data_IF_458189529111
#
_entry.id   IF_458189529111
#
_cell.length_a   1.000
_cell.length_b   1.000
_cell.length_c   1.000
_cell.angle_alpha   90.00
_cell.angle_beta   90.00
_cell.angle_gamma   90.00
#
_symmetry.space_group_name_H-M   'P 1'
#
loop_
_entity.id
_entity.type
_entity.pdbx_description
1 polymer ?
#
# COMPACT_ATOMS: atom_id res chain seq x y z
N UNK A 1 -10.76 7.70 20.13
CA UNK A 1 -10.11 7.94 21.58
C UNK A 1 -9.12 6.44 21.58
N UNK A 2 -9.57 5.48 22.26
CA UNK A 2 -8.15 4.37 22.24
C UNK A 2 -7.48 4.35 20.97
N UNK A 3 -7.65 4.23 19.42
CA UNK A 3 -7.08 4.62 18.60
C UNK A 3 -5.28 5.32 18.78
N UNK A 4 -5.89 7.14 18.92
CA UNK A 4 -4.98 7.64 19.15
C UNK A 4 -4.04 7.86 20.35
N UNK A 5 -4.84 7.35 21.28
CA UNK A 5 -3.68 6.85 22.58
C UNK A 5 -3.11 5.85 22.42
N UNK A 6 -3.62 4.56 21.90
CA UNK A 6 -2.54 3.44 21.08
C UNK A 6 -1.59 3.71 20.74
N UNK A 7 -1.78 4.58 19.32
CA UNK A 7 -0.70 5.29 18.41
C UNK A 7 0.08 5.98 18.91
N UNK A 8 0.15 7.20 19.56
CA UNK A 8 0.43 8.21 20.38
C UNK A 8 1.51 7.73 21.44
N UNK A 9 1.26 6.67 22.21
CA UNK A 9 1.65 6.75 23.46
C UNK A 9 2.65 5.15 23.51
N UNK A 10 1.73 4.37 22.57
CA UNK A 10 2.41 2.62 22.22
C UNK A 10 3.35 3.17 21.05
N UNK A 11 2.20 2.56 19.95
CA UNK A 11 2.58 2.43 18.99
C UNK A 11 4.20 3.34 18.27
N UNK A 12 3.59 4.45 17.96
CA UNK A 12 4.99 5.59 17.56
C UNK A 12 5.87 5.82 18.23
N UNK A 13 5.95 5.55 19.46
CA UNK A 13 6.84 5.87 20.42
C UNK A 13 8.00 4.50 20.24
N UNK A 14 7.46 3.76 20.33
CA UNK A 14 8.32 1.91 19.75
C UNK A 14 8.76 2.02 18.80
N UNK A 15 8.20 2.48 17.66
CA UNK A 15 8.25 2.17 16.09
C UNK A 15 9.67 3.50 16.47
N UNK A 16 9.22 4.87 16.41
CA UNK A 16 10.13 5.69 16.25
C UNK A 16 11.42 5.31 17.12
N UNK A 17 11.66 5.05 18.39
CA UNK A 17 12.56 4.47 18.93
C UNK A 17 13.57 3.33 18.44
N UNK A 18 12.89 2.21 17.62
CA UNK A 18 13.45 1.17 17.22
C UNK A 18 14.09 1.01 15.83
N UNK A 19 12.92 2.06 15.43
CA UNK A 19 13.57 2.02 13.35
C UNK A 19 13.54 3.22 13.00
N UNK A 20 13.71 3.90 14.28
CA UNK A 20 13.78 5.76 13.52
C UNK A 20 13.47 5.82 12.13
N UNK A 21 12.23 5.65 11.76
CA UNK A 21 12.01 5.98 10.30
C UNK A 21 12.51 7.64 9.64
N UNK A 22 12.43 7.12 8.25
CA UNK A 22 12.80 7.99 7.42
C UNK A 22 11.71 8.68 7.07
N UNK A 23 10.75 10.20 7.31
CA UNK A 23 9.72 10.31 6.16
C UNK A 23 9.83 12.12 5.84
N UNK A 24 9.31 11.72 4.71
CA UNK A 24 9.68 13.24 4.05
C UNK A 24 8.79 13.15 3.03
N UNK A 25 8.18 14.71 2.98
CA UNK A 25 6.97 15.51 2.00
C UNK A 25 5.51 15.13 3.20
N UNK A 26 5.92 15.10 4.37
CA UNK A 26 4.56 15.37 5.44
C UNK A 26 3.71 16.65 5.05
N UNK A 27 4.58 17.69 4.78
CA UNK A 27 3.56 18.93 4.29
C UNK A 27 2.68 18.61 3.10
N UNK A 28 3.04 17.37 2.28
CA UNK A 28 2.08 17.18 1.53
C UNK A 28 0.59 16.50 1.50
N UNK A 29 0.46 15.94 2.81
CA UNK A 29 -1.09 15.53 3.95
C UNK A 29 -1.55 16.89 4.37
N UNK A 30 -2.85 16.68 4.02
CA UNK A 30 -3.19 18.29 3.89
C UNK A 30 -4.47 17.92 5.61
N UNK A 31 -3.88 19.44 6.16
CA UNK A 31 -4.10 19.18 7.60
C UNK A 31 -5.80 18.72 7.93
N UNK A 32 -7.16 18.97 7.00
CA UNK A 32 -8.10 19.45 7.28
C UNK A 32 -8.75 18.64 5.73
N UNK A 33 -9.83 17.99 5.86
CA UNK A 33 -10.30 17.60 4.30
C UNK A 33 -9.75 15.81 4.02
N UNK A 34 -10.42 15.82 2.64
CA UNK A 34 -10.35 14.38 2.23
C UNK A 34 -9.31 14.12 1.20
N UNK A 35 -8.14 13.02 1.45
CA UNK A 35 -7.08 12.67 1.11
C UNK A 35 -7.36 10.87 0.47
N UNK A 36 -7.13 10.66 -0.29
CA UNK A 36 -6.61 9.33 -0.85
C UNK A 36 -5.41 9.05 -1.36
N UNK A 37 -4.49 8.66 -0.31
CA UNK A 37 -3.36 8.02 -0.14
C UNK A 37 -3.25 6.85 -0.51
N UNK A 38 -2.21 6.95 -1.77
CA UNK A 38 -1.71 5.41 -2.85
C UNK A 38 -0.29 5.44 -2.37
N UNK A 39 -0.43 3.35 -1.84
CA UNK A 39 1.09 3.42 -1.73
C UNK A 39 1.28 2.12 -2.05
N UNK A 40 2.80 1.50 -2.58
CA UNK A 40 3.28 0.49 -2.83
C UNK A 40 3.10 -0.51 -1.24
N UNK A 41 3.56 -1.98 -1.61
CA UNK A 41 3.51 -2.35 -0.31
C UNK A 41 4.09 -3.77 -0.56
N UNK A 42 4.98 -3.54 0.38
CA UNK A 42 6.22 -4.36 0.44
C UNK A 42 5.90 -5.02 1.81
N UNK A 43 5.73 -5.24 2.62
CA UNK A 43 6.04 -5.69 3.63
C UNK A 43 4.53 -5.46 4.88
N UNK A 44 4.45 -6.26 6.10
CA UNK A 44 3.32 -6.45 6.40
C UNK A 44 3.69 -5.13 7.71
N UNK A 45 4.77 -4.68 8.01
CA UNK A 45 5.16 -3.84 8.92
C UNK A 45 4.87 -1.84 7.61
N UNK A 46 4.28 -2.05 6.63
CA UNK A 46 3.57 -0.81 6.11
C UNK A 46 2.71 -0.27 6.58
N UNK A 47 1.55 -1.14 7.06
CA UNK A 47 0.77 -0.99 7.80
C UNK A 47 0.70 -0.86 9.15
N UNK A 48 1.90 -0.43 9.39
CA UNK A 48 2.43 0.06 11.18
C UNK A 48 3.34 1.15 10.61
N UNK A 49 4.02 1.07 9.78
CA UNK A 49 4.84 2.89 9.47
C UNK A 49 4.32 3.94 9.08
N UNK A 50 3.39 3.84 7.83
CA UNK A 50 2.54 4.67 7.33
C UNK A 50 1.89 5.24 8.30
N UNK A 51 0.48 4.82 8.82
CA UNK A 51 -0.56 5.45 10.39
C UNK A 51 0.19 5.90 11.12
N UNK A 52 1.86 5.61 11.82
CA UNK A 52 2.32 6.58 12.49
C UNK A 52 3.39 7.60 11.80
N UNK A 53 3.46 7.50 10.41
CA UNK A 53 4.31 8.63 9.90
C UNK A 53 3.93 9.80 9.75
N UNK A 54 2.15 9.44 9.23
CA UNK A 54 1.30 10.80 9.14
C UNK A 54 0.24 11.17 10.14
N UNK A 55 0.57 12.27 10.68
CA UNK A 55 0.12 13.31 11.54
C UNK A 55 -1.63 12.63 11.78
N UNK A 56 -2.38 12.48 10.92
CA UNK A 56 -3.31 12.30 10.95
C UNK A 56 -3.97 10.61 10.74
N UNK A 57 -5.00 10.13 11.17
CA UNK A 57 -5.62 9.02 10.96
C UNK A 57 -5.79 8.71 9.86
N UNK A 58 -5.34 7.56 9.36
CA UNK A 58 -5.58 7.08 7.68
C UNK A 58 -6.62 5.59 7.87
N UNK A 59 -7.49 5.92 7.43
CA UNK A 59 -7.98 4.34 7.43
C UNK A 59 -7.70 3.40 6.26
N UNK A 60 -7.48 2.73 6.36
CA UNK A 60 -7.04 1.09 5.41
C UNK A 60 -7.95 0.05 5.34
N UNK A 61 -8.21 -0.14 3.92
CA UNK A 61 -8.63 -1.97 4.44
C UNK A 61 -7.93 -3.27 4.57
N UNK A 62 -8.55 -4.05 5.12
CA UNK A 62 -7.77 -5.32 5.76
C UNK A 62 -8.77 -6.17 5.61
N UNK A 63 -8.24 -7.45 5.57
CA UNK A 63 -9.01 -8.53 5.40
C UNK A 63 -9.64 -8.89 6.81
N UNK A 64 -10.59 -9.30 6.34
CA UNK A 64 -11.57 -9.60 7.96
C UNK A 64 -11.31 -10.47 8.24
N UNK A 65 -10.58 -11.62 8.20
CA UNK A 65 -10.30 -12.53 8.78
C UNK A 65 -9.00 -12.27 10.66
N UNK A 66 -9.20 -10.80 10.31
CA UNK A 66 -7.95 -10.00 11.06
C UNK A 66 -8.75 -9.71 12.34
N UNK A 67 -10.09 -9.53 12.02
CA UNK A 67 -10.66 -9.26 13.03
C UNK A 67 -12.09 -10.04 13.59
N UNK A 68 -11.73 -11.38 13.31
CA UNK A 68 -12.66 -12.91 13.29
C UNK A 68 -12.45 -13.69 13.94
N UNK A 69 -10.90 -14.12 14.25
CA UNK A 69 -9.87 -14.66 15.37
C UNK A 69 -11.00 -15.00 16.59
N UNK A 70 -10.89 -16.12 17.04
CA UNK A 70 -11.68 -17.05 17.68
C UNK A 70 -10.60 -16.43 19.51
N UNK A 71 -11.60 -16.43 20.68
CA UNK A 71 -10.76 -16.01 21.88
C UNK A 71 -10.21 -15.06 22.19
N UNK A 72 -10.05 -14.83 23.12
CA UNK A 72 -9.00 -13.48 23.79
C UNK A 72 -7.92 -13.14 22.74
N UNK A 73 -7.28 -14.03 22.35
CA UNK A 73 -5.84 -13.78 20.71
C UNK A 73 -6.84 -12.97 19.83
N UNK A 74 -8.10 -13.42 19.90
CA UNK A 74 -8.39 -12.76 18.40
C UNK A 74 -8.83 -11.50 18.80
N UNK A 75 -9.39 -11.71 19.69
CA UNK A 75 -9.60 -9.95 20.31
C UNK A 75 -8.59 -9.16 20.37
N UNK A 76 -7.69 -9.47 21.00
CA UNK A 76 -6.32 -8.66 21.04
C UNK A 76 -5.92 -7.76 19.44
N UNK A 77 -5.71 -9.24 18.44
CA UNK A 77 -5.57 -8.99 16.94
C UNK A 77 -6.49 -8.21 16.49
N UNK A 78 -7.71 -8.44 16.56
CA UNK A 78 -8.41 -7.14 16.13
C UNK A 78 -8.78 -5.94 16.82
N UNK A 79 -8.44 -5.74 18.24
CA UNK A 79 -8.34 -4.43 18.71
C UNK A 79 -6.51 -3.56 18.39
N UNK A 80 -5.68 -4.41 18.26
CA UNK A 80 -4.53 -3.96 17.04
C UNK A 80 -4.87 -3.34 15.96
N UNK A 81 -5.43 -4.27 15.04
CA UNK A 81 -5.50 -3.69 14.03
C UNK A 81 -6.71 -2.75 13.59
N UNK A 82 -7.46 -2.79 14.59
CA UNK A 82 -8.79 -1.39 14.96
C UNK A 82 -7.97 -0.38 15.22
N UNK A 83 -6.70 -0.34 16.30
CA UNK A 83 -6.14 0.63 16.91
C UNK A 83 -5.24 1.72 15.98
N UNK A 84 -4.70 0.69 14.53
CA UNK A 84 -3.90 1.57 13.83
C UNK A 84 -4.71 1.74 12.49
N UNK A 85 -6.61 1.99 12.81
CA UNK A 85 -7.07 2.54 11.80
C UNK A 85 -7.50 1.81 10.48
N UNK A 86 -7.05 0.28 11.25
CA UNK A 86 -7.57 -0.67 9.51
C UNK A 86 -8.91 -1.68 9.86
N UNK A 87 -9.96 -1.22 8.78
CA UNK A 87 -11.05 -1.53 8.96
C UNK A 87 -11.38 -2.75 8.21
N UNK A 88 -12.32 -4.24 8.36
CA UNK A 88 -12.65 -5.25 7.79
C UNK A 88 -12.87 -4.58 6.47
N UNK A 89 -12.25 -5.41 5.61
CA UNK A 89 -13.71 -5.77 4.34
C UNK A 89 -13.08 -7.20 3.87
N UNK A 90 -14.01 -8.10 3.51
CA UNK A 90 -14.53 -8.68 2.79
C UNK A 90 -13.80 -8.89 1.56
N UNK A 91 -12.67 -9.78 1.13
CA UNK A 91 -11.94 -9.96 -0.07
C UNK A 91 -12.68 -11.29 -0.35
N UNK A 92 -13.61 -11.83 -0.24
CA UNK A 92 -13.94 -13.24 -1.07
C UNK A 92 -14.98 -12.98 -2.19
N UNK A 93 -14.43 -13.07 -3.34
CA UNK A 93 -15.07 -12.80 -4.91
C UNK A 93 -15.08 -11.53 -5.40
N UNK A 94 -15.47 -10.97 -6.75
CA UNK A 94 -15.94 -9.75 -7.81
C UNK A 94 -16.57 -8.89 -6.74
N UNK A 95 -17.27 -9.01 -5.83
CA UNK A 95 -17.97 -8.14 -5.10
C UNK A 95 -16.80 -7.24 -3.83
N UNK A 96 -16.16 -8.01 -3.49
CA UNK A 96 -14.87 -7.45 -2.40
C UNK A 96 -14.56 -6.23 -2.96
N UNK A 97 -14.13 -6.00 -4.41
CA UNK A 97 -13.51 -4.50 -4.64
C UNK A 97 -14.83 -3.90 -4.77
N UNK A 98 -16.30 -3.61 -5.23
CA UNK A 98 -16.67 -2.84 -4.94
C UNK A 98 -17.09 -2.76 -3.35
N UNK A 99 -17.17 -3.56 -2.48
CA UNK A 99 -17.33 -3.13 -0.97
C UNK A 99 -16.05 -1.74 -0.51
N UNK A 100 -14.53 -2.49 -1.06
CA UNK A 100 -13.56 -1.66 -0.89
C UNK A 100 -13.51 -0.56 -1.67
N UNK A 101 -13.97 -0.16 -2.63
CA UNK A 101 -14.33 0.89 -3.07
C UNK A 101 -15.37 1.93 -2.50
N UNK A 102 -16.50 1.55 -1.98
CA UNK A 102 -17.86 2.31 -1.28
C UNK A 102 -17.23 2.27 0.08
N UNK A 103 -16.85 1.60 0.16
CA UNK A 103 -16.32 1.86 2.04
C UNK A 103 -15.26 3.13 2.05
N UNK A 104 -14.00 3.24 0.89
CA UNK A 104 -13.02 3.80 0.87
C UNK A 104 -14.37 5.45 0.50
N UNK A 105 -15.25 5.41 -0.63
CA UNK A 105 -16.15 6.74 -0.56
C UNK A 105 -16.68 6.98 0.28
N UNK A 106 -16.96 6.31 1.02
CA UNK A 106 -17.60 6.44 2.64
C UNK A 106 -16.96 7.54 3.34
N UNK A 107 -15.68 6.72 3.83
CA UNK A 107 -14.40 7.76 4.38
C UNK A 107 -14.49 8.78 4.02
N UNK A 108 -14.16 9.08 2.81
CA UNK A 108 -13.41 10.19 1.81
C UNK A 108 -14.53 11.10 2.01
N UNK A 109 -16.14 10.82 1.97
CA UNK A 109 -17.22 11.93 1.69
C UNK A 109 -17.13 12.24 3.75
N UNK A 110 -16.38 11.54 4.96
CA UNK A 110 -16.40 12.08 5.93
C UNK A 110 -15.29 12.94 6.10
N UNK A 111 -14.98 13.66 5.11
CA UNK A 111 -13.57 14.23 5.24
C UNK A 111 -12.26 13.38 5.68
N UNK A 112 -12.32 12.38 5.93
CA UNK A 112 -11.12 11.73 6.50
C UNK A 112 -10.13 11.40 5.38
N UNK A 113 -9.27 10.81 5.76
CA UNK A 113 -8.09 10.16 5.15
C UNK A 113 -8.28 8.57 5.01
N UNK A 114 -8.10 8.69 3.60
CA UNK A 114 -8.37 6.85 2.99
C UNK A 114 -6.97 6.40 2.31
N UNK A 115 -6.94 5.29 2.84
CA UNK A 115 -5.47 4.52 2.08
C UNK A 115 -5.65 3.50 1.05
N UNK A 116 -5.30 3.03 0.17
CA UNK A 116 -5.00 2.18 -0.60
C UNK A 116 -3.85 1.77 -1.12
N UNK A 117 -3.76 0.21 -0.99
CA UNK A 117 -2.57 -0.43 -1.99
C UNK A 117 -3.07 -0.85 -3.37
N UNK A 118 -2.80 -0.38 -4.19
CA UNK A 118 -3.13 -0.49 -5.97
C UNK A 118 -2.75 -1.59 -6.37
N UNK A 119 -1.97 -2.22 -5.85
CA UNK A 119 -1.03 -3.47 -6.58
C UNK A 119 -1.92 -4.71 -5.68
N UNK A 120 -2.74 -4.21 -4.48
CA UNK A 120 -3.80 -5.34 -3.88
C UNK A 120 -3.62 -6.40 -3.35
N UNK A 121 -2.29 -6.65 -3.21
CA UNK A 121 -1.31 -7.86 -2.42
C UNK A 121 0.25 -7.06 -2.83
N UNK A 122 1.25 -7.75 -1.17
CA UNK A 122 2.28 -7.21 -1.22
C UNK A 122 3.41 -8.03 -2.03
N UNK A 123 4.32 -7.16 -2.67
CA UNK A 123 5.37 -7.19 -3.52
C UNK A 123 5.85 -8.72 -3.02
N UNK A 124 5.96 -10.03 -4.01
CA UNK A 124 7.01 -10.99 -3.70
C UNK A 124 8.64 -10.72 -3.84
N UNK A 125 9.01 -9.64 -4.30
CA UNK A 125 10.33 -10.01 -4.58
C UNK A 125 10.68 -8.14 -4.53
N UNK A 126 10.09 -7.13 -4.20
CA UNK A 126 10.41 -6.06 -3.48
C UNK A 126 10.08 -5.10 -5.09
N UNK A 127 9.98 -5.70 -6.15
CA UNK A 127 9.38 -4.74 -7.14
C UNK A 127 8.37 -4.25 -6.98
N UNK A 128 7.81 -3.27 -7.90
CA UNK A 128 6.77 -2.14 -7.94
C UNK A 128 5.45 -2.96 -9.13
N UNK A 129 4.68 -3.86 -8.59
CA UNK A 129 3.80 -4.46 -9.75
C UNK A 129 2.56 -3.29 -10.71
N UNK A 130 2.18 -3.54 -11.08
CA UNK A 130 1.01 -3.18 -11.97
C UNK A 130 -0.52 -2.76 -11.69
N UNK A 131 -0.54 -1.97 -11.47
CA UNK A 131 -1.76 -1.06 -10.31
C UNK A 131 -3.37 -1.94 -10.81
N UNK A 132 -4.19 -2.12 -10.24
CA UNK A 132 -5.70 -2.01 -10.73
C UNK A 132 -6.33 -0.90 -10.39
N UNK A 133 -7.30 -0.95 -11.48
CA UNK A 133 -7.88 0.76 -11.71
C UNK A 133 -9.07 1.08 -11.04
N UNK A 134 -8.97 0.17 -9.67
CA UNK A 134 -10.23 0.70 -8.66
C UNK A 134 -9.75 1.94 -8.01
N UNK A 135 -8.21 2.11 -8.48
CA UNK A 135 -7.41 3.53 -7.54
C UNK A 135 -8.30 4.59 -8.41
N UNK A 136 -8.10 4.38 -9.67
CA UNK A 136 -7.95 5.56 -10.00
C UNK A 136 -9.69 5.91 -10.23
N UNK A 137 -10.52 4.50 -10.41
CA UNK A 137 -12.25 4.90 -10.41
C UNK A 137 -12.26 5.46 -8.69
N UNK A 138 -11.79 5.15 -7.73
CA UNK A 138 -11.96 5.69 -6.75
C UNK A 138 -11.88 7.36 -6.54
N UNK A 139 -10.67 8.01 -7.14
CA UNK A 139 -9.81 9.54 -7.35
C UNK A 139 -10.73 10.00 -7.85
N UNK A 140 -11.68 9.39 -9.69
CA UNK A 140 -12.33 10.29 -9.86
C UNK A 140 -13.82 10.37 -9.18
N UNK A 141 -14.06 9.47 -8.84
CA UNK A 141 -15.91 9.56 -8.09
C UNK A 141 -15.31 10.36 -6.90
N UNK A 142 -14.31 10.32 -6.03
CA UNK A 142 -14.34 11.42 -4.77
C UNK A 142 -14.03 12.57 -5.09
N UNK A 143 -13.31 12.47 -6.22
CA UNK A 143 -13.07 14.22 -6.67
C UNK A 143 -12.28 14.78 -5.43
N UNK A 144 -11.12 14.16 -4.80
CA UNK A 144 -10.26 14.13 -4.07
C UNK A 144 -8.87 14.35 -3.97
N UNK A 145 -7.82 15.15 -3.69
CA UNK A 145 -6.54 14.71 -3.73
C UNK A 145 -5.95 13.45 -3.66
N UNK A 146 -4.98 13.04 -4.37
CA UNK A 146 -4.40 11.44 -4.62
C UNK A 146 -2.77 11.68 -4.14
N UNK A 147 -2.47 11.07 -3.23
CA UNK A 147 -0.82 11.41 -2.49
C UNK A 147 -0.44 10.19 -2.37
N UNK A 148 0.34 9.72 -3.46
CA UNK A 148 1.91 8.85 -3.64
C UNK A 148 1.98 8.91 -2.74
N UNK A 149 2.53 7.81 -1.84
CA UNK A 149 3.29 6.99 -0.85
C UNK A 149 4.11 5.96 -1.10
N UNK A 150 5.71 6.02 -1.05
CA UNK A 150 6.26 5.43 -0.99
C UNK A 150 6.59 4.73 0.31
N UNK A 151 6.90 3.52 0.39
CA UNK A 151 7.62 2.18 1.66
C UNK A 151 8.87 2.58 0.80
N UNK A 152 9.69 2.34 1.80
CA UNK A 152 11.43 2.33 1.47
C UNK A 152 11.59 1.25 2.33
N UNK A 153 12.51 0.12 2.24
CA UNK A 153 12.80 -0.43 2.78
C UNK A 153 12.23 -1.54 3.89
N UNK A 154 10.96 -2.04 4.17
CA UNK A 154 10.07 -2.58 4.78
C UNK A 154 10.27 -4.09 4.45
N UNK A 155 10.25 -4.17 3.58
CA UNK A 155 10.66 -5.60 3.34
C UNK A 155 11.83 -5.80 3.34
N UNK A 156 12.99 -5.07 4.23
CA UNK A 156 14.06 -5.66 4.53
C UNK A 156 13.75 -6.17 6.37
N UNK A 157 12.93 -5.45 7.36
CA UNK A 157 12.33 -5.46 8.00
C UNK A 157 10.90 -7.29 8.07
N UNK A 158 10.35 -7.22 7.08
CA UNK A 158 9.50 -7.80 7.12
C UNK A 158 9.72 -8.90 5.76
N UNK A 159 10.58 -9.85 5.39
CA UNK A 159 10.75 -9.96 4.03
C UNK A 159 9.80 -11.18 3.64
N UNK A 160 9.01 -11.40 2.66
CA UNK A 160 8.28 -12.21 1.70
C UNK A 160 7.58 -12.88 2.75
N UNK A 161 6.23 -13.16 2.65
CA UNK A 161 5.86 -14.62 3.60
C UNK A 161 6.25 -14.43 5.09
N UNK A 162 7.07 -13.62 5.75
CA UNK A 162 6.96 -12.98 7.38
C UNK A 162 5.96 -12.09 7.88
N UNK A 163 5.64 -12.55 9.21
CA UNK A 163 5.03 -11.32 9.87
C UNK A 163 6.32 -10.77 11.07
N UNK A 164 7.11 -11.39 11.25
CA UNK A 164 7.94 -11.41 12.23
C UNK A 164 8.85 -10.59 12.08
N UNK A 165 9.66 -9.37 12.39
CA UNK A 165 10.08 -8.54 12.36
C UNK A 165 11.56 -8.77 12.15
N UNK A 166 12.30 -8.49 11.72
CA UNK A 166 13.83 -8.63 11.45
C UNK A 166 14.42 -7.21 12.03
N UNK A 167 15.08 -7.18 13.02
CA UNK A 167 15.24 -6.02 13.35
C UNK A 167 17.12 -5.20 12.68
N UNK A 168 17.68 -6.54 12.16
CA UNK A 168 19.11 -6.17 11.95
C UNK A 168 19.03 -7.27 10.94
N UNK A 169 19.79 -6.29 9.76
CA UNK A 169 20.42 -6.53 8.61
C UNK A 169 21.56 -6.96 8.18
N UNK A 170 22.42 -7.84 7.60
CA UNK A 170 23.40 -7.87 7.35
C UNK A 170 24.16 -7.48 6.15
N UNK A 171 24.09 -6.81 5.83
CA UNK A 171 24.75 -5.85 4.57
C UNK A 171 26.12 -6.45 3.88
N UNK A 172 26.29 -6.48 2.32
CA UNK A 172 27.33 -7.28 2.05
C UNK A 172 28.62 -6.57 2.81
N UNK A 173 30.06 -6.62 2.49
CA UNK A 173 30.74 -5.91 3.16
C UNK A 173 30.98 -5.73 4.40
N UNK A 174 29.74 -5.69 4.93
CA UNK A 174 30.02 -4.76 6.83
C UNK A 174 30.21 -5.81 7.45
N UNK A 175 31.41 -5.71 8.40
CA UNK A 175 31.61 -6.75 9.71
C UNK A 175 30.03 -7.14 10.57
N UNK A 176 29.48 -6.08 11.05
CA UNK A 176 28.26 -5.48 11.70
C UNK A 176 26.62 -5.38 11.33
N UNK A 177 25.64 -6.25 11.68
CA UNK A 177 24.73 -6.40 11.04
C UNK A 177 24.14 -4.44 11.52
N UNK A 178 23.18 -3.93 10.95
CA UNK A 178 22.89 -2.66 10.35
C UNK A 178 21.22 -2.86 11.39
N UNK A 179 21.11 -2.03 11.95
CA UNK A 179 19.80 -1.58 12.31
C UNK A 179 19.16 -1.26 11.01
N UNK A 180 17.71 -1.70 10.17
CA UNK A 180 17.16 -1.38 9.26
C UNK A 180 16.16 -0.19 9.52
N UNK A 181 16.50 0.87 8.76
CA UNK A 181 15.56 2.12 8.72
C UNK A 181 14.57 2.43 7.73
N UNK A 182 12.87 2.37 7.81
CA UNK A 182 12.40 2.38 7.13
C UNK A 182 12.08 3.31 6.50
N UNK A 183 11.39 3.84 5.40
CA UNK A 183 11.35 5.11 4.74
C UNK A 183 10.15 5.07 4.56
N UNK A 184 9.66 6.12 4.75
CA UNK A 184 7.94 7.22 4.03
C UNK A 184 8.30 7.89 3.75
N UNK A 185 7.97 7.82 2.25
CA UNK A 185 8.17 9.08 1.12
C UNK A 185 6.87 9.70 0.42
N UNK A 186 6.15 10.86 1.22
CA UNK A 186 5.05 11.09 0.66
C UNK A 186 4.95 12.39 -0.75
N UNK A 187 4.49 12.02 -1.56
CA UNK A 187 4.61 12.73 -2.36
C UNK A 187 3.62 14.33 -2.83
N UNK A 188 3.71 15.20 -3.83
CA UNK A 188 2.73 16.17 -4.33
C UNK A 188 1.60 15.11 -4.47
N UNK A 189 0.40 15.90 -4.21
CA UNK A 189 -0.57 15.57 -4.42
C UNK A 189 -1.29 15.38 -6.16
N UNK A 190 -1.99 14.55 -6.42
CA UNK A 190 -2.39 14.83 -8.34
C UNK A 190 -3.53 14.85 -8.12
N UNK A 191 -4.47 15.45 -8.91
CA UNK A 191 -5.43 16.05 -8.88
C UNK A 191 -5.77 15.43 -10.49
N UNK A 192 -7.20 14.43 -10.63
CA UNK A 192 -7.92 13.63 -11.25
C UNK A 192 -9.55 14.50 -11.63
N UNK A 193 -9.46 15.61 -10.96
CA UNK A 193 -10.75 16.63 -11.42
C UNK A 193 -11.12 16.54 -12.42
N UNK A 194 -10.57 16.70 -13.52
CA UNK A 194 -10.74 16.74 -15.29
C UNK A 194 -11.22 15.57 -15.90
N UNK A 195 -11.07 14.58 -15.14
CA UNK A 195 -11.76 12.59 -15.10
C UNK A 195 -13.16 12.77 -14.84
N UNK A 196 -13.79 13.87 -14.28
CA UNK A 196 -15.24 13.82 -13.51
C UNK A 196 -16.15 13.03 -14.59
N UNK A 197 -16.98 12.32 -13.98
CA UNK A 197 -18.03 11.31 -15.37
C UNK A 197 -16.88 10.63 -15.81
N UNK A 198 -16.25 10.22 -15.84
CA UNK A 198 -15.41 9.19 -16.86
C UNK A 198 -14.70 7.76 -16.15
N UNK A 199 -15.59 7.59 -14.56
CA UNK A 199 -15.29 6.67 -13.62
C UNK A 199 -15.73 5.30 -14.52
N UNK A 200 -16.22 5.40 -15.28
CA UNK A 200 -16.33 4.01 -16.58
C UNK A 200 -15.67 3.82 -17.77
N UNK A 201 -14.87 4.34 -17.90
CA UNK A 201 -14.45 4.49 -18.99
C UNK A 201 -12.90 3.77 -18.56
N UNK A 202 -12.24 2.62 -19.86
CA UNK A 202 -11.82 1.86 -19.55
C UNK A 202 -9.94 2.33 -19.87
N UNK A 203 -10.29 3.52 -21.02
CA UNK A 203 -8.62 4.08 -21.09
C UNK A 203 -8.36 5.05 -19.79
N UNK A 204 -9.79 5.82 -19.18
CA UNK A 204 -9.45 6.68 -18.73
C UNK A 204 -8.87 6.15 -17.32
N UNK A 205 -9.70 5.33 -16.80
CA UNK A 205 -9.05 4.37 -15.32
C UNK A 205 -8.04 3.53 -15.52
N UNK A 206 -7.31 3.70 -16.91
CA UNK A 206 -5.69 2.79 -17.04
C UNK A 206 -4.84 4.05 -16.67
N UNK A 207 -4.86 5.15 -17.47
CA UNK A 207 -4.22 6.04 -17.59
C UNK A 207 -3.96 6.73 -16.30
N UNK A 208 -5.32 7.08 -15.35
CA UNK A 208 -5.27 7.58 -14.13
C UNK A 208 -4.50 6.72 -13.49
N UNK A 209 -4.47 4.90 -13.46
CA UNK A 209 -3.71 4.49 -12.37
C UNK A 209 -2.25 4.31 -13.19
N UNK A 210 -2.23 4.58 -14.43
CA UNK A 210 -0.52 4.47 -14.87
C UNK A 210 0.26 5.81 -14.28
N UNK A 211 -0.61 6.95 -14.09
CA UNK A 211 0.10 8.32 -13.64
C UNK A 211 0.32 7.68 -12.08
N UNK A 212 -0.54 7.80 -11.67
CA UNK A 212 -0.47 7.30 -10.10
C UNK A 212 0.99 6.32 -9.76
N UNK A 213 0.90 5.39 -10.51
CA UNK A 213 1.75 3.93 -10.41
C UNK A 213 3.42 4.82 -10.64
N UNK A 214 3.18 5.33 -11.97
CA UNK A 214 4.64 6.41 -12.39
C UNK A 214 5.13 7.13 -11.26
N UNK A 215 4.20 8.11 -10.34
CA UNK A 215 4.33 8.90 -9.38
C UNK A 215 4.99 7.80 -7.70
N UNK A 216 4.24 7.01 -7.83
CA UNK A 216 5.18 5.60 -6.58
C UNK A 216 6.13 5.35 -7.08
N UNK A 217 6.31 4.97 -8.30
CA UNK A 217 7.44 4.81 -8.88
C UNK A 217 8.96 5.54 -9.02
N UNK A 218 8.72 6.70 -9.09
CA UNK A 218 9.82 8.17 -9.50
C UNK A 218 9.83 8.25 -7.66
N UNK A 219 9.00 8.06 -6.44
CA UNK A 219 9.28 8.15 -5.23
C UNK A 219 9.93 7.08 -4.54
N UNK A 220 9.59 5.55 -5.02
CA UNK A 220 10.57 4.92 -4.37
C UNK A 220 11.54 4.07 -4.88
N UNK A 221 12.06 4.40 -6.07
CA UNK A 221 13.32 3.99 -6.91
C UNK A 221 12.75 2.63 -7.23
N UNK A 222 11.47 1.88 -6.97
CA UNK A 222 11.50 0.38 -7.56
C UNK A 222 11.55 0.39 -9.41
N UNK A 223 11.72 -0.52 -9.81
CA UNK A 223 11.58 -1.34 -10.54
C UNK A 223 10.30 -1.59 -10.99
N UNK A 224 9.46 -1.07 -12.29
CA UNK A 224 8.22 -1.43 -12.42
C UNK A 224 7.88 -2.33 -13.58
N UNK A 225 7.15 -3.78 -12.90
CA UNK A 225 6.66 -4.76 -13.53
C UNK A 225 5.32 -4.37 -14.11
N UNK A 226 5.13 -4.77 -15.29
CA UNK A 226 3.41 -4.99 -16.08
C UNK A 226 3.12 -5.91 -16.12
N UNK A 227 3.17 -6.26 -14.83
CA UNK A 227 2.55 -7.64 -14.46
C UNK A 227 1.51 -7.65 -13.36
N UNK A 228 0.34 -8.16 -12.82
CA UNK A 228 -0.12 -7.98 -11.22
C UNK A 228 0.37 -8.67 -10.43
N UNK A 229 0.74 -8.33 -9.02
CA UNK A 229 1.31 -9.45 -7.96
C UNK A 229 0.78 -10.24 -7.86
N UNK A 230 -0.51 -10.63 -8.17
CA UNK A 230 -0.89 -11.80 -7.72
C UNK A 230 -0.41 -13.04 -8.82
N UNK A 231 -0.53 -13.20 -10.40
CA UNK A 231 0.49 -13.69 -11.24
C UNK A 231 1.62 -13.63 -11.01
N UNK A 232 2.66 -12.78 -10.47
CA UNK A 232 3.99 -12.50 -9.96
C UNK A 232 3.77 -14.13 -8.84
N UNK A 233 3.08 -13.83 -8.11
CA UNK A 233 3.60 -14.69 -6.77
C UNK A 233 2.87 -16.17 -7.30
N UNK A 234 2.23 -16.64 -8.72
CA UNK A 234 1.80 -17.62 -9.23
C UNK A 234 3.21 -18.49 -9.98
N UNK A 235 3.63 -17.62 -10.51
CA UNK A 235 4.97 -17.83 -11.17
C UNK A 235 6.38 -18.18 -10.21
N UNK A 236 6.41 -17.85 -9.11
CA UNK A 236 7.76 -17.83 -8.09
C UNK A 236 6.97 -19.02 -7.30
N UNK A 237 5.83 -19.25 -7.28
CA UNK A 237 5.54 -20.53 -6.42
C UNK A 237 5.65 -21.94 -7.29
N UNK A 238 5.19 -21.40 -8.74
CA UNK A 238 5.45 -22.72 -9.74
C UNK A 238 7.26 -22.85 -10.32
N UNK A 239 8.23 -22.06 -9.40
CA UNK A 239 9.53 -21.89 -9.51
C UNK A 239 10.08 -20.92 -11.32
N UNK A 240 9.00 -20.44 -11.65
CA UNK A 240 8.97 -19.70 -13.00
C UNK A 240 9.76 -18.03 -12.42
N UNK A 241 10.73 -17.77 -13.59
CA UNK A 241 11.37 -16.40 -13.58
C UNK A 241 10.55 -15.75 -14.04
N UNK A 242 9.72 -14.47 -13.08
CA UNK A 242 9.18 -13.47 -14.04
C UNK A 242 9.45 -13.00 -14.82
N UNK A 243 10.72 -12.49 -15.27
CA UNK A 243 10.81 -11.82 -16.21
C UNK A 243 11.09 -12.24 -17.85
N UNK A 244 10.95 -14.01 -16.83
CA UNK A 244 10.92 -14.53 -18.54
C UNK A 244 9.30 -14.50 -19.70
N UNK A 245 8.31 -13.74 -18.49
CA UNK A 245 6.84 -13.67 -18.87
C UNK A 245 6.83 -12.63 -19.44
N UNK A 246 7.82 -11.62 -19.22
CA UNK A 246 7.94 -10.29 -19.42
C UNK A 246 8.48 -9.87 -21.24
N UNK A 247 9.40 -10.76 -21.26
CA UNK A 247 10.02 -10.54 -23.01
C UNK A 247 8.98 -10.46 -23.88
N UNK A 248 8.66 -9.69 -24.82
CA UNK A 248 7.90 -10.41 -26.54
C UNK A 248 8.23 -11.23 -26.48
N UNK A 249 7.21 -12.24 -26.89
CA UNK A 249 7.46 -13.77 -27.39
C UNK A 249 7.73 -13.55 -28.92
N UNK A 250 8.65 -13.79 -29.03
CA UNK A 250 9.47 -13.34 -30.32
C UNK A 250 8.78 -13.90 -31.86
N UNK A 251 8.27 -14.89 -31.43
CA UNK A 251 7.34 -15.77 -32.27
C UNK A 251 5.84 -14.79 -32.85
N UNK A 252 5.21 -13.77 -32.61
CA UNK A 252 4.20 -13.14 -32.70
C UNK A 252 4.60 -12.25 -34.19
N UNK A 253 6.16 -12.40 -34.53
CA UNK A 253 6.42 -11.22 -35.33
C UNK A 253 6.79 -11.67 -36.63
N UNK A 254 6.38 -12.92 -36.93
CA UNK A 254 6.07 -13.86 -38.46
C UNK A 254 4.65 -14.27 -38.60
N UNK A 255 3.84 -13.40 -38.60
CA UNK A 255 2.56 -13.86 -38.87
C UNK A 255 1.80 -12.31 -39.35
N UNK A 256 2.71 -11.31 -40.24
CA UNK A 256 1.56 -10.61 -41.09
C UNK A 256 3.05 -11.03 -42.72
#
# INVERSE_FOLDING_TARGET
VLYLFLRRFLVAPIAKLLFRPKVTGLENIPETGPALLVSNHLAFSDSIFLPVAVPRQIVFPAKSEYFTGPGLKGKLVATFFRSIGQIPIDRSGGRASLAALNTGLEILGKGELFGIYPEGTRSPDGRLYKGKTGVARMAIVAGVPVIPVAMIDTEKINPPGTVIPKWFVKEPGRRLPRLVRPGVAIGKPLDFSRYEGMERDRFVLRSVTDEIMYAMMELSGQEYVDMYAEKAKELLKAGENIDDHLKPRLDDTKAS
#
